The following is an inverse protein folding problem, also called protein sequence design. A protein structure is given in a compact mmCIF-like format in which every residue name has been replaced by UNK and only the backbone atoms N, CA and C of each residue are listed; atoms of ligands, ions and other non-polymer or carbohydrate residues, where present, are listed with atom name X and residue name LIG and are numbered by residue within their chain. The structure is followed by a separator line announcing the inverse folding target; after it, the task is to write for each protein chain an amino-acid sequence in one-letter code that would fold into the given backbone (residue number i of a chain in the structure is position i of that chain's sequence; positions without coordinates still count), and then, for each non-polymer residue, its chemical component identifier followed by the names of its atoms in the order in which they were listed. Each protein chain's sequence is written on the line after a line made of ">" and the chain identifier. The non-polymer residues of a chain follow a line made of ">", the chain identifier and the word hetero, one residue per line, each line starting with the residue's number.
data_IF_032427155316
#
_entry.id   IF_032427155316
#
_cell.length_a   1.000
_cell.length_b   1.000
_cell.length_c   1.000
_cell.angle_alpha   90.00
_cell.angle_beta   90.00
_cell.angle_gamma   90.00
#
_symmetry.space_group_name_H-M   'P 1'
#
loop_
_entity.id
_entity.type
_entity.pdbx_description
1 polymer ?
#
# COMPACT_ATOMS: atom_id res chain seq x y z
N UNK A 1 -13.57 20.08 -40.64
CA UNK A 1 -13.53 20.54 -39.53
C UNK A 1 -15.11 19.76 -39.08
N UNK A 2 -15.04 18.91 -38.10
CA UNK A 2 -16.39 18.53 -37.51
C UNK A 2 -16.54 19.75 -36.37
N UNK A 3 -17.52 20.17 -36.49
CA UNK A 3 -17.57 21.35 -35.33
C UNK A 3 -18.61 20.68 -34.23
N UNK A 4 -18.16 20.42 -33.30
CA UNK A 4 -18.49 19.82 -32.13
C UNK A 4 -20.19 20.59 -31.68
N UNK A 5 -21.22 20.48 -31.81
CA UNK A 5 -22.44 20.80 -31.23
C UNK A 5 -22.33 21.37 -30.22
N UNK A 6 -22.59 22.68 -29.46
CA UNK A 6 -22.67 23.03 -28.15
C UNK A 6 -24.06 22.58 -27.29
N UNK A 7 -23.34 21.58 -26.51
CA UNK A 7 -23.68 21.08 -25.21
C UNK A 7 -23.62 21.94 -24.06
N UNK A 8 -25.00 22.76 -24.20
CA UNK A 8 -25.64 23.59 -23.15
C UNK A 8 -25.49 23.22 -21.11
N UNK A 9 -24.16 23.43 -20.52
CA UNK A 9 -23.96 22.77 -19.57
C UNK A 9 -25.16 22.50 -18.85
N UNK A 10 -25.52 21.07 -18.16
CA UNK A 10 -26.55 20.69 -17.31
C UNK A 10 -26.77 21.35 -15.78
N UNK A 11 -27.17 22.37 -15.78
CA UNK A 11 -27.04 23.04 -14.30
C UNK A 11 -27.87 22.49 -13.09
N UNK A 12 -27.01 21.79 -12.29
CA UNK A 12 -27.62 20.59 -11.62
C UNK A 12 -27.57 21.15 -10.20
N UNK A 13 -28.76 21.83 -9.99
CA UNK A 13 -29.05 22.71 -8.52
C UNK A 13 -29.05 21.74 -7.51
N UNK A 14 -27.65 21.43 -6.59
CA UNK A 14 -27.73 20.59 -5.46
C UNK A 14 -28.56 20.92 -4.60
N UNK A 15 -29.34 21.64 -4.19
CA UNK A 15 -30.16 22.34 -3.31
C UNK A 15 -31.97 21.58 -3.66
N UNK A 16 -31.62 21.22 -5.47
CA UNK A 16 -33.38 20.73 -6.09
C UNK A 16 -33.07 19.55 -5.48
N UNK A 17 -33.84 18.71 -4.10
CA UNK A 17 -34.52 17.42 -4.36
C UNK A 17 -36.14 17.05 -5.11
N UNK A 18 -35.85 15.99 -5.45
CA UNK A 18 -37.07 15.47 -5.83
C UNK A 18 -38.15 15.16 -4.36
N UNK A 19 -39.33 15.45 -5.13
CA UNK A 19 -41.15 15.26 -4.11
C UNK A 19 -40.52 13.82 -3.46
N UNK A 20 -40.20 12.93 -3.97
CA UNK A 20 -39.61 11.39 -3.19
C UNK A 20 -38.43 11.35 -2.39
N UNK A 21 -37.40 12.31 -2.41
CA UNK A 21 -36.37 12.21 -1.18
C UNK A 21 -36.76 13.25 -0.64
N UNK A 22 -37.83 14.21 -0.82
CA UNK A 22 -38.11 15.33 0.85
C UNK A 22 -38.98 13.66 1.29
N UNK A 23 -39.48 13.09 1.14
CA UNK A 23 -40.59 12.13 1.77
C UNK A 23 -39.90 11.16 2.48
N UNK A 24 -38.63 10.95 1.82
CA UNK A 24 -37.98 9.89 2.20
C UNK A 24 -37.11 10.46 3.39
N UNK A 25 -36.21 11.76 3.02
CA UNK A 25 -35.87 12.60 4.29
C UNK A 25 -36.98 12.66 5.45
N UNK A 26 -37.82 12.85 5.20
CA UNK A 26 -38.86 13.13 6.80
C UNK A 26 -38.98 11.68 7.17
N UNK A 27 -38.48 10.63 6.68
CA UNK A 27 -39.05 9.20 7.64
C UNK A 27 -38.55 9.03 8.38
N UNK A 28 -38.71 8.67 9.73
CA UNK A 28 -38.00 8.20 11.26
C UNK A 28 -37.20 7.36 11.17
N UNK A 29 -35.97 7.52 11.17
CA UNK A 29 -34.99 6.55 11.02
C UNK A 29 -34.05 6.53 12.36
N UNK A 30 -33.26 5.03 12.76
CA UNK A 30 -32.73 5.14 13.46
C UNK A 30 -31.30 5.16 12.99
N UNK A 31 -30.44 6.31 13.87
CA UNK A 31 -28.81 6.38 13.27
C UNK A 31 -28.23 5.10 13.45
N UNK A 32 -27.47 4.45 12.38
CA UNK A 32 -26.65 3.24 12.51
C UNK A 32 -25.35 3.73 13.39
N UNK A 33 -25.23 2.51 13.75
CA UNK A 33 -24.11 2.81 15.07
C UNK A 33 -23.01 2.29 14.83
N UNK A 34 -21.63 2.75 14.59
CA UNK A 34 -20.16 2.14 14.52
C UNK A 34 -20.04 0.95 15.30
N UNK A 35 -19.84 -0.20 14.46
CA UNK A 35 -19.48 -1.29 15.21
C UNK A 35 -17.39 -1.17 15.41
N UNK A 36 -17.03 -1.36 16.38
CA UNK A 36 -15.93 -1.62 16.76
C UNK A 36 -15.34 -3.00 17.33
N UNK A 37 -14.11 -3.56 17.13
CA UNK A 37 -13.93 -5.23 17.60
C UNK A 37 -13.66 -5.07 19.04
N UNK A 38 -14.15 -6.51 19.88
CA UNK A 38 -13.99 -6.68 21.07
C UNK A 38 -13.41 -7.88 21.13
N UNK A 39 -12.00 -8.12 21.75
CA UNK A 39 -11.12 -8.69 22.02
C UNK A 39 -12.08 -9.75 22.91
N UNK A 40 -12.07 -11.15 22.07
CA UNK A 40 -12.79 -12.72 23.20
C UNK A 40 -13.76 -12.90 22.47
N UNK A 41 -14.10 -12.19 22.00
CA UNK A 41 -15.64 -12.00 21.15
C UNK A 41 -15.44 -12.12 19.40
N UNK A 42 -14.91 -10.87 18.96
CA UNK A 42 -14.50 -10.94 17.53
C UNK A 42 -13.61 -11.74 17.37
N UNK A 43 -12.36 -11.76 17.57
CA UNK A 43 -11.40 -12.16 17.64
C UNK A 43 -10.79 -12.87 18.95
N UNK A 44 -9.64 -13.35 18.84
CA UNK A 44 -8.67 -13.84 19.98
C UNK A 44 -7.27 -13.59 19.41
N UNK A 45 -6.45 -13.44 20.35
CA UNK A 45 -4.73 -13.61 20.35
C UNK A 45 -4.16 -14.52 21.21
N UNK A 46 -3.17 -15.54 20.43
CA UNK A 46 -2.85 -16.55 21.50
C UNK A 46 -1.18 -16.59 21.00
N UNK A 47 -0.31 -16.85 22.00
CA UNK A 47 0.63 -17.07 21.76
C UNK A 47 1.21 -18.20 22.01
N UNK A 48 1.53 -19.17 20.88
CA UNK A 48 1.66 -20.69 20.58
C UNK A 48 3.00 -20.72 21.31
N UNK A 49 4.29 -20.55 21.20
CA UNK A 49 5.43 -20.34 21.72
C UNK A 49 6.05 -18.92 21.31
N UNK A 50 7.21 -18.90 21.82
CA UNK A 50 7.99 -17.62 22.08
C UNK A 50 8.15 -17.70 20.18
N UNK A 51 7.81 -16.09 19.97
CA UNK A 51 7.96 -16.28 18.76
C UNK A 51 6.92 -16.15 17.41
N UNK A 52 6.03 -17.20 18.24
CA UNK A 52 4.78 -17.58 17.69
C UNK A 52 3.62 -16.37 18.00
N UNK A 53 3.01 -16.23 17.24
CA UNK A 53 1.88 -15.98 17.60
C UNK A 53 0.48 -15.79 16.60
N UNK A 54 -1.20 -16.80 17.00
CA UNK A 54 -2.13 -17.11 16.43
C UNK A 54 -3.13 -15.57 16.54
N UNK A 55 -3.23 -15.21 15.69
CA UNK A 55 -4.56 -13.96 15.59
C UNK A 55 -5.48 -14.80 15.02
N UNK A 56 -6.50 -14.94 15.51
CA UNK A 56 -8.20 -16.10 15.33
C UNK A 56 -9.21 -15.10 15.06
N UNK A 57 -10.02 -15.31 14.23
CA UNK A 57 -11.37 -15.10 13.77
C UNK A 57 -12.11 -16.04 13.58
N UNK A 58 -13.35 -16.26 13.74
CA UNK A 58 -14.45 -17.17 13.49
C UNK A 58 -15.31 -17.05 12.33
N UNK A 59 -15.25 -17.53 11.46
CA UNK A 59 -16.51 -17.90 10.60
C UNK A 59 -17.43 -18.17 10.17
N UNK A 60 -18.64 -17.11 10.76
CA UNK A 60 -20.10 -17.79 10.95
C UNK A 60 -20.64 -18.24 9.81
N UNK A 61 -20.39 -17.85 8.63
CA UNK A 61 -20.68 -18.11 7.23
C UNK A 61 -20.43 -19.37 6.50
N UNK A 62 -19.70 -20.15 6.23
CA UNK A 62 -19.58 -20.79 5.45
C UNK A 62 -18.45 -21.51 6.01
N UNK A 63 -18.09 -22.65 5.49
CA UNK A 63 -16.98 -23.71 5.84
C UNK A 63 -15.72 -23.30 4.87
N UNK A 64 -15.21 -21.77 4.54
CA UNK A 64 -14.27 -21.66 4.04
C UNK A 64 -13.38 -20.91 5.11
N UNK A 65 -12.12 -21.36 4.91
CA UNK A 65 -10.75 -21.13 5.44
C UNK A 65 -10.01 -19.85 4.86
N UNK A 66 -8.97 -18.94 5.56
CA UNK A 66 -8.32 -17.91 5.09
C UNK A 66 -6.69 -18.41 6.36
N UNK A 67 -5.51 -18.46 5.91
CA UNK A 67 -4.25 -18.86 6.36
C UNK A 67 -3.76 -17.65 6.08
N UNK A 68 -3.16 -16.72 6.62
CA UNK A 68 -1.94 -16.29 6.27
C UNK A 68 -1.20 -15.94 7.29
N UNK A 69 -0.04 -16.08 6.71
CA UNK A 69 1.46 -16.63 7.80
C UNK A 69 2.20 -15.82 7.69
N UNK A 70 2.75 -14.58 8.30
CA UNK A 70 4.02 -13.07 8.12
C UNK A 70 4.93 -13.46 8.85
N UNK A 71 5.91 -13.66 8.21
CA UNK A 71 7.61 -14.24 8.93
C UNK A 71 8.57 -13.02 9.14
N UNK A 72 8.67 -13.04 10.04
CA UNK A 72 9.98 -11.50 9.85
C UNK A 72 10.84 -11.68 9.63
N UNK A 73 10.86 -11.96 8.14
CA UNK A 73 12.16 -11.78 6.96
C UNK A 73 11.44 -10.99 6.03
N UNK A 74 11.79 -10.02 5.82
CA UNK A 74 11.52 -9.10 4.36
C UNK A 74 12.78 -9.09 3.44
N UNK A 75 12.60 -8.17 2.28
CA UNK A 75 13.69 -8.21 1.29
C UNK A 75 14.69 -6.94 1.87
N UNK A 76 14.40 -6.20 3.10
CA UNK A 76 15.46 -4.94 3.16
C UNK A 76 16.21 -5.96 4.04
N UNK A 77 15.93 -7.28 4.86
CA UNK A 77 17.08 -7.95 5.62
C UNK A 77 17.88 -9.01 4.63
N UNK A 78 16.93 -9.38 3.63
CA UNK A 78 17.70 -10.44 2.52
C UNK A 78 17.29 -9.83 1.35
N UNK A 79 17.49 -9.12 0.37
CA UNK A 79 17.28 -8.59 -0.67
C UNK A 79 17.11 -9.85 -1.71
N UNK A 80 17.77 -10.99 -1.64
CA UNK A 80 17.61 -12.28 -2.89
C UNK A 80 16.10 -13.36 -2.34
N UNK A 81 15.46 -12.74 -1.09
CA UNK A 81 14.20 -13.14 -0.64
C UNK A 81 12.77 -12.84 -2.20
N UNK A 82 13.62 -11.49 -2.80
CA UNK A 82 12.11 -11.08 -4.10
C UNK A 82 12.70 -12.26 -5.00
N UNK A 83 13.56 -12.66 -5.11
CA UNK A 83 14.42 -13.67 -6.38
C UNK A 83 14.30 -14.83 -6.11
N UNK A 84 14.05 -15.65 -4.56
CA UNK A 84 13.70 -16.82 -4.19
C UNK A 84 11.84 -17.13 -4.81
N UNK A 85 11.19 -15.84 -4.06
CA UNK A 85 10.12 -16.09 -4.43
C UNK A 85 9.69 -16.30 -6.27
N UNK A 86 10.63 -15.63 -6.70
CA UNK A 86 10.36 -15.73 -8.25
C UNK A 86 10.81 -17.44 -8.79
N UNK A 87 12.00 -17.74 -7.88
CA UNK A 87 11.98 -19.31 -7.94
C UNK A 87 11.16 -19.71 -7.60
N UNK A 88 10.36 -20.09 -6.56
CA UNK A 88 8.77 -20.72 -6.17
C UNK A 88 8.17 -20.83 -6.96
N UNK A 89 7.42 -19.40 -7.60
CA UNK A 89 6.69 -19.43 -8.26
C UNK A 89 6.23 -20.01 -9.33
N UNK A 90 7.63 -20.78 -10.03
CA UNK A 90 7.91 -21.83 -10.98
C UNK A 90 8.18 -22.93 -10.49
N UNK A 91 8.32 -23.39 -9.18
CA UNK A 91 8.69 -24.64 -8.63
C UNK A 91 7.78 -25.41 -8.59
N UNK A 92 8.14 -26.79 -8.48
CA UNK A 92 7.37 -27.95 -8.33
C UNK A 92 7.16 -28.19 -6.37
N UNK A 93 7.03 -29.08 -5.62
CA UNK A 93 7.47 -29.56 -4.28
C UNK A 93 7.51 -31.08 -4.21
N UNK A 94 9.11 -31.18 -3.87
CA UNK A 94 9.09 -32.65 -3.64
C UNK A 94 9.89 -32.94 -5.00
N UNK A 95 8.93 -34.16 -4.96
CA UNK A 95 9.15 -35.03 -6.52
C UNK A 95 7.88 -34.63 -7.24
N UNK A 96 7.20 -33.63 -7.07
CA UNK A 96 6.09 -33.02 -7.77
C UNK A 96 6.63 -31.72 -8.81
N UNK A 97 6.64 -32.13 -10.18
CA UNK A 97 7.12 -30.94 -10.91
C UNK A 97 5.60 -29.81 -10.78
N UNK A 98 5.76 -28.80 -10.94
CA UNK A 98 4.91 -26.95 -10.81
C UNK A 98 3.66 -27.27 -11.43
N UNK A 99 3.74 -28.63 -12.78
CA UNK A 99 2.26 -28.92 -13.28
C UNK A 99 1.48 -29.84 -12.03
N UNK A 100 2.02 -31.04 -11.65
CA UNK A 100 1.83 -31.67 -10.62
C UNK A 100 1.44 -30.73 -9.33
N UNK A 101 2.21 -29.75 -9.15
CA UNK A 101 1.78 -29.12 -7.98
C UNK A 101 0.47 -27.95 -7.99
N UNK A 102 0.47 -27.23 -9.21
CA UNK A 102 -0.50 -26.97 -9.68
C UNK A 102 -2.38 -27.77 -9.91
N UNK A 103 -1.85 -29.13 -10.17
CA UNK A 103 -3.14 -30.09 -9.73
C UNK A 103 -3.16 -30.43 -8.24
N UNK A 104 -2.45 -30.14 -7.56
CA UNK A 104 -2.91 -31.01 -6.26
C UNK A 104 -3.36 -29.88 -5.59
N UNK A 105 -3.27 -28.21 -5.65
CA UNK A 105 -3.75 -27.41 -5.26
C UNK A 105 -4.85 -27.16 -5.85
N UNK A 106 -5.47 -27.49 -7.01
CA UNK A 106 -6.27 -27.72 -7.63
C UNK A 106 -7.89 -28.58 -7.08
N UNK A 107 -6.78 -29.90 -6.91
CA UNK A 107 -7.89 -31.05 -5.67
C UNK A 107 -8.67 -30.83 -4.85
N UNK A 108 -7.78 -29.83 -3.63
CA UNK A 108 -7.67 -29.27 -2.85
C UNK A 108 -8.71 -28.46 -2.56
N UNK A 109 -9.00 -27.46 -4.02
CA UNK A 109 -9.68 -26.21 -4.02
C UNK A 109 -9.52 -25.59 -2.84
N UNK A 110 -8.09 -25.23 -2.97
CA UNK A 110 -7.06 -24.47 -2.22
C UNK A 110 -6.00 -23.37 -2.98
N UNK A 111 -6.18 -22.21 -2.41
CA UNK A 111 -5.36 -21.33 -3.96
C UNK A 111 -3.77 -20.72 -2.62
N UNK A 112 -2.95 -21.50 -2.86
CA UNK A 112 -1.48 -20.65 -2.38
C UNK A 112 -0.75 -19.54 -3.01
N UNK A 113 -0.39 -18.74 -2.03
CA UNK A 113 0.18 -17.88 -2.67
C UNK A 113 1.51 -16.92 -1.35
N UNK A 114 2.94 -16.67 -1.95
CA UNK A 114 4.20 -16.12 -1.27
C UNK A 114 4.03 -14.85 -1.90
N UNK A 115 4.44 -13.98 -0.85
CA UNK A 115 4.86 -12.47 -1.18
C UNK A 115 5.95 -11.92 -0.25
N UNK A 116 7.20 -11.44 -0.50
CA UNK A 116 7.74 -10.21 0.16
C UNK A 116 7.36 -9.16 0.18
N UNK A 117 7.50 -8.58 1.25
CA UNK A 117 7.74 -7.42 1.74
C UNK A 117 8.94 -6.47 2.08
N UNK A 118 9.12 -5.41 2.38
CA UNK A 118 10.24 -4.54 2.80
C UNK A 118 10.87 -5.62 4.14
N UNK A 119 9.89 -5.66 5.16
CA UNK A 119 10.20 -6.40 6.60
C UNK A 119 9.47 -7.27 6.61
N UNK A 120 8.58 -8.35 5.69
CA UNK A 120 8.34 -9.50 5.92
C UNK A 120 8.25 -10.38 4.39
N UNK A 121 8.34 -11.49 4.86
CA UNK A 121 7.19 -12.24 3.88
C UNK A 121 6.02 -13.04 4.75
N UNK A 122 5.29 -13.32 3.44
CA UNK A 122 4.09 -14.29 4.07
C UNK A 122 3.35 -14.69 3.03
N UNK A 123 3.09 -16.36 3.44
CA UNK A 123 2.44 -16.96 2.69
C UNK A 123 0.56 -17.16 2.96
N UNK A 124 -0.01 -17.40 1.84
CA UNK A 124 -1.77 -17.59 2.40
C UNK A 124 -1.71 -18.78 1.52
N UNK A 125 -3.01 -19.18 2.16
CA UNK A 125 -3.73 -20.05 1.82
C UNK A 125 -5.13 -19.82 1.98
N UNK A 126 -6.01 -20.57 1.17
CA UNK A 126 -7.63 -20.30 1.07
C UNK A 126 -8.73 -21.08 0.91
N UNK A 127 -9.29 -21.68 1.15
CA UNK A 127 -9.60 -23.32 0.61
C UNK A 127 -10.62 -23.43 1.87
N UNK A 128 -11.12 -24.82 1.52
CA UNK A 128 -12.08 -25.40 2.13
C UNK A 128 -11.74 -25.96 3.61
N UNK A 129 -12.53 -25.78 4.56
CA UNK A 129 -11.85 -26.43 5.90
C UNK A 129 -11.58 -27.72 5.97
N UNK A 130 -12.32 -28.42 5.45
CA UNK A 130 -11.77 -30.09 5.43
C UNK A 130 -10.74 -30.26 4.65
N UNK A 131 -10.18 -29.29 3.61
CA UNK A 131 -8.43 -29.69 3.34
C UNK A 131 -8.00 -28.71 3.88
N UNK A 132 -8.07 -28.21 4.97
CA UNK A 132 -7.22 -27.25 5.91
C UNK A 132 -5.56 -28.06 6.18
N UNK A 133 -5.50 -29.27 6.29
CA UNK A 133 -4.66 -30.01 6.69
C UNK A 133 -3.86 -30.57 5.78
N UNK A 134 -4.42 -30.82 4.39
CA UNK A 134 -3.56 -31.24 3.37
C UNK A 134 -3.24 -30.15 2.76
N UNK A 135 -3.79 -28.53 2.83
CA UNK A 135 -3.16 -27.77 2.40
C UNK A 135 -1.99 -26.91 2.64
N UNK A 136 -1.85 -27.59 4.19
CA UNK A 136 -1.06 -26.88 5.01
C UNK A 136 0.38 -27.54 5.22
N UNK A 137 0.16 -29.52 4.45
CA UNK A 137 1.01 -30.12 4.56
C UNK A 137 2.01 -29.96 2.88
N UNK A 138 0.78 -29.31 2.31
CA UNK A 138 1.51 -29.05 0.25
C UNK A 138 2.41 -28.02 0.72
N UNK A 139 1.83 -26.86 0.95
CA UNK A 139 2.09 -25.56 1.26
C UNK A 139 3.56 -25.81 2.38
N UNK A 140 3.37 -26.87 2.83
CA UNK A 140 5.16 -27.01 4.18
C UNK A 140 5.71 -28.01 2.92
N UNK A 141 5.65 -28.67 2.45
CA UNK A 141 6.27 -29.34 0.80
C UNK A 141 6.73 -28.71 -0.01
N UNK A 142 5.92 -27.21 -0.39
CA UNK A 142 6.50 -26.43 -2.05
C UNK A 142 6.98 -25.58 -0.62
N UNK A 143 6.95 -24.54 0.00
CA UNK A 143 8.35 -23.48 0.79
C UNK A 143 9.17 -23.87 1.75
N UNK A 144 9.67 -25.63 1.95
CA UNK A 144 10.54 -26.23 2.44
C UNK A 144 11.47 -26.72 1.65
N UNK A 145 10.97 -27.53 0.34
CA UNK A 145 11.60 -28.69 -0.23
C UNK A 145 11.07 -28.20 -1.99
N UNK A 146 11.04 -26.67 -2.39
CA UNK A 146 11.03 -26.47 -3.74
C UNK A 146 11.77 -27.32 -4.00
N UNK A 147 10.90 -27.74 -5.70
CA UNK A 147 11.42 -28.83 -6.26
C UNK A 147 11.80 -27.77 -7.81
N UNK A 148 13.26 -26.90 -8.40
CA UNK A 148 12.92 -25.85 -9.29
C UNK A 148 14.11 -26.62 -10.08
N UNK A 149 14.36 -27.52 -11.15
CA UNK A 149 15.47 -27.70 -11.97
C UNK A 149 16.32 -26.19 -12.40
N UNK A 150 17.77 -26.57 -12.35
CA UNK A 150 18.72 -24.87 -13.04
C UNK A 150 18.27 -25.21 -14.29
N UNK A 151 17.66 -25.64 -15.49
CA UNK A 151 17.09 -24.92 -16.57
C UNK A 151 15.88 -23.84 -16.05
N UNK A 152 15.23 -24.51 -15.09
CA UNK A 152 13.94 -23.65 -15.26
C UNK A 152 14.32 -22.36 -14.75
N UNK A 153 15.41 -22.43 -13.73
CA UNK A 153 15.79 -21.24 -13.18
C UNK A 153 16.44 -20.40 -13.74
N UNK A 154 17.59 -21.11 -15.08
CA UNK A 154 18.10 -20.31 -16.09
C UNK A 154 17.48 -19.28 -16.79
N UNK A 155 15.86 -19.91 -17.12
CA UNK A 155 14.68 -19.12 -17.80
C UNK A 155 14.17 -18.16 -17.23
N UNK A 156 13.84 -18.40 -15.92
CA UNK A 156 13.71 -17.85 -14.62
C UNK A 156 14.32 -16.27 -15.01
N UNK A 157 15.80 -16.52 -14.53
CA UNK A 157 16.66 -15.43 -14.77
C UNK A 157 16.79 -14.41 -16.10
N UNK A 158 16.55 -15.29 -17.43
CA UNK A 158 16.25 -14.33 -18.06
C UNK A 158 15.19 -13.91 -18.50
N UNK A 159 13.89 -13.99 -17.92
CA UNK A 159 12.71 -13.16 -17.68
C UNK A 159 13.05 -12.01 -16.33
N UNK A 160 13.54 -12.31 -15.39
CA UNK A 160 13.78 -11.25 -14.55
C UNK A 160 14.37 -10.48 -15.36
N UNK A 161 15.40 -10.67 -15.84
CA UNK A 161 16.67 -9.72 -16.56
C UNK A 161 15.93 -8.86 -17.57
N UNK A 162 15.12 -9.42 -18.35
CA UNK A 162 14.31 -8.54 -19.73
C UNK A 162 13.41 -8.03 -18.99
N UNK A 163 12.92 -8.06 -17.80
CA UNK A 163 11.78 -7.11 -17.01
C UNK A 163 12.53 -5.99 -16.45
N UNK A 164 13.52 -6.07 -16.24
CA UNK A 164 14.67 -5.07 -15.43
C UNK A 164 14.84 -3.81 -16.57
N UNK A 165 15.14 -4.96 -17.81
CA UNK A 165 14.94 -3.75 -19.10
C UNK A 165 14.20 -2.96 -19.31
N UNK A 166 12.68 -3.38 -19.11
CA UNK A 166 11.41 -2.95 -19.23
C UNK A 166 11.14 -2.32 -18.30
N UNK A 167 11.58 -2.04 -16.80
CA UNK A 167 11.24 -1.15 -16.00
C UNK A 167 11.78 -0.11 -16.35
N UNK A 168 12.60 0.17 -16.49
CA UNK A 168 13.64 1.45 -16.89
C UNK A 168 13.67 1.80 -18.42
N UNK A 169 12.41 1.67 -18.97
CA UNK A 169 11.17 2.07 -20.25
C UNK A 169 9.58 2.29 -20.01
N UNK A 170 9.22 2.13 -18.73
CA UNK A 170 8.24 2.02 -18.27
C UNK A 170 8.14 3.30 -17.32
N UNK A 171 7.14 4.12 -18.08
CA UNK A 171 7.23 5.82 -17.40
C UNK A 171 6.67 6.07 -16.04
N UNK A 172 5.68 4.75 -15.60
CA UNK A 172 5.20 4.62 -13.95
C UNK A 172 6.33 3.97 -13.35
N UNK A 173 7.09 3.29 -13.51
CA UNK A 173 8.27 2.72 -12.88
C UNK A 173 9.53 4.01 -12.57
N UNK A 174 9.71 4.28 -13.52
CA UNK A 174 10.43 5.69 -13.39
C UNK A 174 10.22 6.70 -12.94
N UNK A 175 8.99 7.44 -12.80
CA UNK A 175 8.04 7.77 -11.90
C UNK A 175 8.24 7.63 -10.47
N UNK A 176 8.13 6.38 -10.15
CA UNK A 176 8.08 6.59 -8.92
C UNK A 176 9.45 5.53 -8.05
N UNK A 177 10.54 5.00 -8.95
CA UNK A 177 11.65 4.88 -8.77
C UNK A 177 12.55 6.58 -8.95
N UNK A 178 11.73 7.64 -8.92
CA UNK A 178 12.73 9.12 -9.74
C UNK A 178 12.02 9.29 -7.84
N UNK A 179 10.77 9.36 -7.77
CA UNK A 179 10.38 10.01 -6.34
C UNK A 179 10.83 9.36 -5.12
N UNK A 180 10.73 7.58 -5.04
CA UNK A 180 11.73 7.24 -3.89
C UNK A 180 13.09 7.87 -3.74
N UNK A 181 13.54 7.73 -4.91
CA UNK A 181 15.06 8.40 -5.08
C UNK A 181 15.22 9.60 -4.89
N UNK A 182 14.73 10.73 -4.96
CA UNK A 182 14.62 11.96 -4.67
C UNK A 182 14.54 11.68 -2.77
N UNK A 183 13.47 10.81 -2.12
CA UNK A 183 12.96 11.22 -0.87
C UNK A 183 14.24 10.53 -0.15
N UNK A 184 14.71 9.28 -0.41
CA UNK A 184 15.30 8.26 0.17
C UNK A 184 17.05 8.12 0.14
N UNK A 185 17.33 9.20 -1.40
CA UNK A 185 18.64 8.38 -2.00
C UNK A 185 19.03 7.60 -2.15
N UNK A 186 20.27 6.98 -1.52
CA UNK A 186 21.34 5.68 -1.59
C UNK A 186 19.92 4.67 -0.81
N UNK A 187 18.99 4.89 0.07
CA UNK A 187 18.44 4.35 0.93
C UNK A 187 17.36 3.86 -0.41
N UNK A 188 16.65 4.19 -1.74
CA UNK A 188 15.74 4.12 -2.38
C UNK A 188 15.29 2.40 -2.63
N UNK A 189 14.35 1.91 -2.03
CA UNK A 189 14.18 0.21 -2.21
C UNK A 189 14.81 -0.11 -3.54
N UNK A 190 14.86 0.63 -4.40
CA UNK A 190 15.16 0.16 -6.05
C UNK A 190 17.07 0.20 -6.32
N UNK A 191 17.86 0.66 -5.00
CA UNK A 191 19.22 0.44 -5.46
C UNK A 191 19.23 -0.86 -4.19
N UNK A 192 18.30 -0.46 -2.48
CA UNK A 192 18.39 -1.93 -2.12
C UNK A 192 18.50 -3.01 -2.70
N UNK A 193 17.49 -3.39 -4.15
CA UNK A 193 17.31 -4.76 -4.32
C UNK A 193 18.72 -5.62 -4.89
N UNK A 194 18.47 -6.85 -4.87
CA UNK A 194 19.38 -7.72 -5.80
C UNK A 194 20.13 -7.26 -6.97
N UNK A 195 21.92 -7.04 -6.87
CA UNK A 195 22.06 -6.86 -8.70
C UNK A 195 21.78 -8.06 -9.59
N UNK A 196 22.25 -7.54 -11.02
CA UNK A 196 22.22 -8.75 -11.54
C UNK A 196 22.99 -10.11 -11.59
N UNK A 197 24.37 -8.84 -11.00
CA UNK A 197 25.53 -9.96 -10.74
C UNK A 197 24.70 -11.12 -9.59
N UNK A 198 24.24 -10.91 -8.47
CA UNK A 198 24.00 -11.72 -7.48
C UNK A 198 22.37 -12.79 -7.70
N UNK A 199 21.55 -12.09 -8.79
CA UNK A 199 20.51 -12.84 -9.93
C UNK A 199 21.67 -13.91 -10.35
N UNK A 200 22.48 -13.67 -11.29
CA UNK A 200 23.28 -14.67 -12.40
C UNK A 200 24.01 -15.42 -11.28
N UNK A 201 24.28 -15.16 -10.43
CA UNK A 201 25.59 -16.16 -9.15
C UNK A 201 24.19 -16.71 -8.10
N UNK A 202 23.38 -17.01 -8.39
CA UNK A 202 22.21 -17.45 -7.73
C UNK A 202 22.05 -18.78 -8.18
N UNK A 203 21.73 -19.35 -7.14
CA UNK A 203 21.40 -21.01 -7.50
C UNK A 203 20.28 -21.74 -6.69
N UNK A 204 19.51 -22.60 -7.03
CA UNK A 204 18.27 -22.68 -6.80
C UNK A 204 18.25 -23.34 -5.10
N UNK A 205 19.69 -23.96 -4.79
CA UNK A 205 19.94 -24.70 -3.52
C UNK A 205 19.84 -23.07 -2.34
N UNK A 206 20.37 -22.44 -2.81
CA UNK A 206 21.01 -21.23 -2.29
C UNK A 206 19.48 -20.27 -1.72
N UNK A 207 18.68 -20.10 -2.92
CA UNK A 207 17.24 -19.67 -3.02
C UNK A 207 16.42 -20.77 -2.07
N UNK A 208 16.22 -21.91 -2.35
CA UNK A 208 16.05 -22.55 -1.28
C UNK A 208 15.86 -22.52 0.35
N UNK A 209 17.53 -22.37 0.03
CA UNK A 209 17.82 -22.01 1.98
C UNK A 209 17.23 -20.15 2.53
N UNK A 210 17.35 -19.39 1.52
CA UNK A 210 16.64 -18.16 1.84
C UNK A 210 14.94 -18.72 2.40
N UNK A 211 14.38 -19.10 1.22
CA UNK A 211 13.02 -19.80 2.10
C UNK A 211 12.73 -20.39 3.85
N UNK A 212 13.46 -21.21 3.74
CA UNK A 212 13.56 -22.05 5.09
C UNK A 212 14.36 -21.18 5.75
N UNK A 213 15.16 -19.96 5.61
CA UNK A 213 15.37 -18.90 6.74
C UNK A 213 13.76 -18.09 6.88
N UNK A 214 13.36 -17.69 6.35
CA UNK A 214 11.73 -16.99 6.19
C UNK A 214 10.85 -17.86 6.65
N UNK A 215 10.64 -19.44 6.23
CA UNK A 215 9.79 -20.09 7.19
C UNK A 215 10.65 -19.76 9.29
N UNK A 216 11.54 -20.01 9.21
CA UNK A 216 12.48 -20.62 10.69
C UNK A 216 12.16 -19.16 11.09
N UNK A 217 11.35 -17.97 10.78
CA UNK A 217 11.98 -16.78 11.43
C UNK A 217 10.81 -16.45 12.41
N UNK A 218 10.79 -15.76 13.65
CA UNK A 218 9.62 -15.37 14.22
C UNK A 218 8.57 -15.06 13.45
N UNK A 219 6.92 -15.70 13.54
CA UNK A 219 5.91 -15.40 12.60
C UNK A 219 4.85 -14.93 13.17
N UNK A 220 3.87 -14.77 12.73
CA UNK A 220 2.46 -14.11 13.16
C UNK A 220 1.37 -15.26 12.17
N UNK A 221 0.47 -15.32 12.94
CA UNK A 221 -0.37 -16.36 11.97
C UNK A 221 -1.76 -16.11 12.15
N UNK A 222 -2.23 -15.72 11.06
CA UNK A 222 -3.74 -15.02 10.58
C UNK A 222 -4.54 -15.86 10.55
N UNK A 223 -5.60 -16.28 11.08
CA UNK A 223 -7.01 -17.28 10.53
C UNK A 223 -7.85 -16.86 10.88
N UNK A 224 -8.53 -17.21 9.60
CA UNK A 224 -9.80 -17.16 9.46
C UNK A 224 -11.13 -18.10 9.06
N UNK A 225 -11.99 -19.14 9.75
CA UNK A 225 -12.33 -20.25 9.47
C UNK A 225 -13.18 -20.57 10.52
N UNK A 226 -13.86 -21.89 10.00
CA UNK A 226 -15.20 -22.49 11.23
C UNK A 226 -14.47 -23.08 12.35
N UNK A 227 -13.21 -22.98 12.11
CA UNK A 227 -13.01 -24.03 13.49
C UNK A 227 -12.54 -23.12 14.70
N UNK A 228 -12.73 -23.97 15.93
CA UNK A 228 -11.92 -23.20 17.08
C UNK A 228 -10.81 -22.58 17.12
N UNK A 229 -10.44 -21.81 17.94
CA UNK A 229 -8.86 -21.54 17.99
C UNK A 229 -8.44 -22.78 19.05
N UNK A 230 -8.53 -23.70 20.04
CA UNK A 230 -8.51 -24.55 20.38
C UNK A 230 -7.75 -25.46 19.26
N UNK A 231 -8.96 -25.64 18.40
CA UNK A 231 -8.91 -26.81 17.40
C UNK A 231 -7.15 -25.92 16.00
N UNK A 232 -7.52 -24.90 15.68
CA UNK A 232 -6.45 -24.14 14.70
C UNK A 232 -5.31 -24.11 15.84
N UNK A 233 -5.05 -24.18 17.09
CA UNK A 233 -3.72 -24.10 17.81
C UNK A 233 -3.67 -25.44 17.81
N UNK A 234 -3.76 -26.47 18.21
CA UNK A 234 -3.57 -27.65 17.88
C UNK A 234 -2.90 -28.08 16.58
N UNK A 235 -3.44 -27.89 15.67
CA UNK A 235 -3.32 -27.92 13.92
C UNK A 235 -1.39 -27.02 13.47
N UNK A 236 -1.73 -26.10 14.19
CA UNK A 236 -0.96 -25.50 14.31
C UNK A 236 0.88 -26.08 15.08
N UNK A 237 0.32 -26.10 16.34
CA UNK A 237 1.33 -26.94 17.11
C UNK A 237 2.20 -28.57 16.08
N UNK A 238 1.17 -28.97 15.97
CA UNK A 238 1.42 -30.12 15.10
C UNK A 238 2.42 -30.08 13.64
N UNK A 239 2.51 -29.05 13.16
CA UNK A 239 3.07 -28.38 11.64
C UNK A 239 4.35 -27.97 12.02
N UNK A 240 4.93 -27.65 10.53
CA UNK A 240 5.87 -27.32 10.53
C UNK A 240 5.78 -25.24 10.84
N UNK A 241 4.39 -25.29 10.94
CA UNK A 241 4.42 -23.44 11.76
C UNK A 241 4.58 -23.70 13.23
N UNK A 242 4.23 -24.70 14.20
CA UNK A 242 4.30 -25.04 15.47
C UNK A 242 6.30 -24.65 16.05
N UNK A 243 7.12 -25.09 15.11
CA UNK A 243 8.37 -25.12 15.17
C UNK A 243 8.97 -23.70 15.59
N UNK A 244 9.65 -23.89 17.04
CA UNK A 244 10.38 -22.66 17.54
C UNK A 244 11.08 -22.20 16.21
N UNK A 245 11.17 -20.69 16.34
CA UNK A 245 12.33 -20.10 15.50
C UNK A 245 13.24 -20.12 15.31
N UNK A 246 14.36 -20.25 14.85
CA UNK A 246 15.84 -20.61 14.38
C UNK A 246 16.48 -19.17 14.45
N UNK A 247 15.74 -18.13 14.84
CA UNK A 247 16.12 -16.96 14.33
C UNK A 247 15.66 -15.81 15.05
N UNK A 248 16.18 -14.79 15.52
CA UNK A 248 15.51 -13.50 15.85
C UNK A 248 14.80 -13.13 15.32
N UNK A 249 13.78 -11.94 15.17
CA UNK A 249 13.37 -11.17 14.14
C UNK A 249 14.52 -9.70 14.05
N UNK A 250 14.78 -9.61 12.83
CA UNK A 250 15.37 -8.61 12.42
C UNK A 250 15.58 -7.56 12.56
N UNK A 251 16.35 -6.70 13.13
CA UNK A 251 15.74 -5.01 13.39
C UNK A 251 15.99 -4.28 11.88
N UNK A 252 15.58 -4.08 11.22
CA UNK A 252 15.51 -2.67 10.17
C UNK A 252 15.21 -1.64 11.06
N UNK A 253 16.09 -0.61 10.82
CA UNK A 253 15.83 0.97 11.02
C UNK A 253 14.57 1.18 10.30
N UNK A 254 14.06 1.98 10.86
CA UNK A 254 12.61 2.74 9.98
C UNK A 254 13.63 4.26 8.53
N UNK A 255 12.95 3.37 7.62
CA UNK A 255 13.68 4.08 6.35
C UNK A 255 13.43 6.04 6.52
N UNK A 256 13.97 6.88 6.93
CA UNK A 256 13.83 8.77 6.54
C UNK A 256 13.96 9.18 5.52
N UNK A 257 13.20 10.04 5.15
CA UNK A 257 13.39 10.75 4.18
C UNK A 257 14.42 11.67 4.46
N UNK A 258 15.24 12.08 3.25
CA UNK A 258 15.80 13.42 3.75
C UNK A 258 15.57 14.85 3.73
N UNK A 259 16.50 14.93 4.95
CA UNK A 259 15.87 16.34 5.13
C UNK A 259 16.72 17.35 4.02
N UNK A 260 15.10 18.19 3.84
CA UNK A 260 15.09 19.46 2.83
C UNK A 260 14.86 20.65 3.62
N UNK A 261 15.05 21.78 3.44
CA UNK A 261 14.87 23.33 3.95
C UNK A 261 14.43 23.97 2.82
N UNK A 262 14.30 23.29 1.46
CA UNK A 262 13.59 23.78 0.16
C UNK A 262 13.13 23.13 -0.87
N UNK A 263 12.06 23.36 -1.44
CA UNK A 263 11.50 23.14 -2.32
C UNK A 263 12.68 22.72 -3.24
N UNK A 264 12.85 21.11 -4.24
CA UNK A 264 13.61 20.45 -5.05
C UNK A 264 13.27 19.98 -6.38
N UNK A 265 13.98 19.85 -7.55
CA UNK A 265 13.21 19.51 -8.90
C UNK A 265 14.14 18.29 -8.82
N UNK A 266 13.86 16.74 -9.20
CA UNK A 266 14.72 15.89 -9.66
C UNK A 266 13.76 15.51 -10.78
N UNK A 267 14.73 15.72 -12.32
CA UNK A 267 14.42 15.31 -13.61
C UNK A 267 14.76 14.30 -14.19
N UNK A 268 13.90 13.25 -14.83
CA UNK A 268 14.19 12.26 -15.66
C UNK A 268 13.64 12.89 -16.86
N UNK A 269 14.21 12.78 -17.90
CA UNK A 269 14.44 12.92 -19.40
C UNK A 269 13.64 11.15 -19.98
N UNK A 270 12.48 11.72 -20.37
CA UNK A 270 11.65 10.59 -21.09
C UNK A 270 11.33 11.04 -22.49
N UNK A 271 11.47 10.62 -23.33
CA UNK A 271 10.60 11.18 -24.59
C UNK A 271 9.00 10.34 -24.80
N UNK A 272 8.13 11.32 -24.63
CA UNK A 272 6.90 10.84 -23.87
C UNK A 272 5.95 12.34 -23.88
N UNK A 273 4.57 11.64 -24.61
CA UNK A 273 3.48 12.75 -24.99
C UNK A 273 2.89 13.56 -23.95
N UNK A 274 2.96 12.96 -22.78
CA UNK A 274 2.50 13.13 -21.29
C UNK A 274 4.14 13.45 -20.04
N UNK A 275 3.68 14.16 -19.12
CA UNK A 275 4.61 14.43 -18.33
C UNK A 275 4.22 13.57 -16.57
N UNK A 276 4.81 12.86 -16.21
CA UNK A 276 4.47 12.68 -14.55
C UNK A 276 5.16 13.77 -13.78
N UNK A 277 4.05 14.30 -13.01
CA UNK A 277 4.64 14.52 -11.94
C UNK A 277 4.42 14.25 -10.96
N UNK A 278 5.38 13.80 -9.49
CA UNK A 278 4.85 13.88 -8.40
C UNK A 278 5.42 14.62 -6.95
N UNK A 279 4.90 15.02 -6.34
CA UNK A 279 5.02 16.26 -5.27
C UNK A 279 4.75 15.61 -4.19
N UNK A 280 5.75 15.39 -3.11
CA UNK A 280 5.85 14.94 -2.00
C UNK A 280 6.78 15.45 -0.81
N UNK A 281 6.22 15.63 0.22
CA UNK A 281 7.11 15.81 1.43
C UNK A 281 6.87 15.19 2.95
N UNK A 282 7.84 14.91 3.68
CA UNK A 282 7.81 14.16 4.75
C UNK A 282 7.06 15.37 6.57
N UNK A 283 6.08 15.21 6.75
CA UNK A 283 4.97 15.83 7.72
C UNK A 283 5.10 15.29 9.11
N UNK A 284 6.83 14.45 9.89
CA UNK A 284 7.15 14.37 10.90
C UNK A 284 6.65 12.89 11.12
N UNK A 285 6.61 12.13 12.40
CA UNK A 285 6.38 10.71 12.64
C UNK A 285 5.01 10.56 13.09
N UNK A 286 4.57 9.01 12.87
CA UNK A 286 3.24 8.54 12.93
C UNK A 286 2.83 9.08 14.29
N UNK A 287 1.85 10.16 14.24
CA UNK A 287 1.09 10.64 15.45
C UNK A 287 -0.34 10.41 15.75
N UNK A 288 -0.89 9.36 16.33
CA UNK A 288 -2.35 9.25 16.39
C UNK A 288 -3.39 9.91 16.65
N UNK A 289 -3.40 10.98 17.44
CA UNK A 289 -3.72 12.39 17.50
C UNK A 289 -3.97 13.23 16.37
N UNK A 290 -3.05 12.88 15.09
CA UNK A 290 -3.71 13.64 14.35
C UNK A 290 -4.42 12.73 13.18
N UNK A 291 -4.87 11.88 13.28
CA UNK A 291 -5.26 10.82 12.20
C UNK A 291 -6.77 11.33 11.88
N UNK A 292 -7.73 11.74 12.89
CA UNK A 292 -8.99 12.78 12.29
C UNK A 292 -8.75 13.61 11.96
N UNK A 293 -7.79 14.37 11.85
CA UNK A 293 -7.67 15.78 11.05
C UNK A 293 -6.98 15.42 9.76
N UNK A 294 -6.02 14.34 9.30
CA UNK A 294 -5.37 13.62 8.44
C UNK A 294 -6.80 12.96 7.42
N UNK A 295 -7.61 12.62 8.12
CA UNK A 295 -8.55 11.56 7.61
C UNK A 295 -9.40 12.51 6.80
N UNK A 296 -10.08 14.28 7.34
CA UNK A 296 -10.50 14.94 7.14
C UNK A 296 -9.81 15.38 6.11
N UNK A 297 -8.78 15.98 5.90
CA UNK A 297 -7.84 16.81 4.96
C UNK A 297 -7.31 15.83 3.47
N UNK A 298 -7.89 14.00 3.50
CA UNK A 298 -7.79 13.31 2.49
C UNK A 298 -8.77 13.56 1.62
N UNK A 299 -10.49 13.40 2.70
CA UNK A 299 -11.57 13.56 1.72
C UNK A 299 -11.53 15.20 1.50
N UNK A 300 -11.23 15.90 1.93
CA UNK A 300 -11.61 17.13 1.60
C UNK A 300 -10.76 17.64 0.01
N UNK A 301 -9.72 17.29 0.51
CA UNK A 301 -8.72 17.53 -0.48
C UNK A 301 -8.21 16.63 -1.48
N UNK A 302 -8.13 15.19 -1.60
CA UNK A 302 -7.29 14.05 -2.29
C UNK A 302 -8.87 13.18 -2.54
N UNK A 303 -10.07 13.66 -2.12
CA UNK A 303 -11.29 12.53 -1.79
C UNK A 303 -12.12 12.02 -2.53
N UNK A 304 -11.27 11.39 -4.15
CA UNK A 304 -12.03 10.98 -5.33
C UNK A 304 -12.66 12.10 -5.93
N UNK A 305 -13.56 12.28 -6.81
CA UNK A 305 -14.35 13.09 -7.47
C UNK A 305 -14.56 14.12 -6.83
N UNK A 306 -15.02 13.96 -5.78
CA UNK A 306 -15.08 15.32 -5.22
C UNK A 306 -14.35 16.27 -4.25
N UNK A 307 -12.80 16.01 -4.35
CA UNK A 307 -12.11 16.25 -3.92
C UNK A 307 -11.26 17.70 -4.57
N UNK A 308 -10.70 18.39 -3.89
CA UNK A 308 -10.26 19.58 -4.36
C UNK A 308 -9.50 19.69 -5.20
N UNK A 309 -8.40 18.54 -5.69
CA UNK A 309 -7.23 18.30 -6.27
C UNK A 309 -8.35 18.31 -7.57
N UNK A 310 -9.15 17.33 -7.60
CA UNK A 310 -9.72 16.38 -8.98
C UNK A 310 -10.67 17.80 -9.32
N UNK A 311 -11.50 18.15 -8.80
CA UNK A 311 -11.94 19.34 -8.98
C UNK A 311 -11.64 20.51 -9.71
N UNK A 312 -10.50 21.01 -9.37
CA UNK A 312 -10.14 21.81 -9.28
C UNK A 312 -8.47 22.22 -11.00
N UNK A 313 -7.96 21.07 -10.54
CA UNK A 313 -7.23 20.56 -11.90
C UNK A 313 -7.48 19.74 -12.89
N UNK A 314 -8.47 18.80 -12.78
CA UNK A 314 -9.29 18.01 -13.88
C UNK A 314 -10.29 18.96 -14.67
N UNK A 315 -11.29 18.92 -13.57
CA UNK A 315 -12.88 19.36 -14.27
C UNK A 315 -12.82 20.91 -14.89
N UNK A 316 -12.32 21.82 -13.41
CA UNK A 316 -12.57 23.48 -13.89
C UNK A 316 -11.28 23.75 -14.78
N UNK A 317 -9.99 23.09 -14.63
CA UNK A 317 -8.54 23.70 -15.67
C UNK A 317 -8.39 23.19 -16.64
N UNK A 318 -9.16 21.37 -16.62
CA UNK A 318 -8.58 20.50 -17.95
C UNK A 318 -6.82 20.80 -18.26
N UNK A 319 -6.37 21.01 -16.87
CA UNK A 319 -4.80 21.09 -17.10
C UNK A 319 -4.43 19.49 -16.66
N UNK A 320 -4.90 18.32 -16.56
CA UNK A 320 -4.73 17.29 -15.89
C UNK A 320 -5.40 15.82 -16.16
N UNK A 321 -4.91 15.17 -17.23
CA UNK A 321 -5.61 13.62 -16.96
C UNK A 321 -6.23 12.97 -15.68
N UNK A 322 -5.14 12.85 -15.58
CA UNK A 322 -5.17 12.18 -13.90
C UNK A 322 -4.34 13.02 -12.63
N UNK A 323 -5.40 13.63 -11.63
CA UNK A 323 -5.00 14.42 -10.63
C UNK A 323 -4.88 13.94 -9.31
N UNK A 324 -4.50 13.33 -8.45
CA UNK A 324 -4.52 13.04 -7.28
C UNK A 324 -3.46 13.24 -6.13
N UNK A 325 -3.86 13.18 -4.38
CA UNK A 325 -3.13 13.80 -3.69
C UNK A 325 -3.57 13.04 -2.04
N UNK A 326 -2.66 12.51 -1.38
CA UNK A 326 -3.08 12.01 -0.23
C UNK A 326 -2.10 12.54 0.90
N UNK A 327 -2.64 12.37 2.27
CA UNK A 327 -1.85 12.67 2.85
C UNK A 327 -1.47 10.63 3.87
N UNK A 328 -0.36 10.11 3.55
CA UNK A 328 -0.38 8.56 4.05
C UNK A 328 0.82 8.57 5.61
N UNK A 329 0.29 8.17 5.93
CA UNK A 329 0.48 7.50 7.81
C UNK A 329 1.08 5.99 7.30
N UNK A 330 2.10 6.11 8.33
CA UNK A 330 3.10 4.51 8.16
C UNK A 330 2.35 3.49 8.15
N UNK A 331 3.05 2.38 8.29
CA UNK A 331 2.61 0.97 8.15
C UNK A 331 3.33 0.53 10.02
N UNK A 332 4.16 1.17 10.22
CA UNK A 332 5.12 0.87 11.20
C UNK A 332 5.66 2.31 12.22
N UNK A 333 5.76 1.66 13.49
CA UNK A 333 6.03 2.88 14.39
C UNK A 333 7.31 3.66 14.09
N UNK A 334 7.46 4.68 15.06
CA UNK A 334 8.89 5.61 14.36
C UNK A 334 9.07 6.01 12.56
N UNK A 335 7.97 5.39 11.48
CA UNK A 335 8.09 5.98 10.23
C UNK A 335 7.30 7.28 10.35
N UNK A 336 7.46 8.23 9.19
CA UNK A 336 6.93 9.08 8.94
C UNK A 336 5.82 9.32 8.28
N UNK A 337 5.21 10.69 8.31
CA UNK A 337 4.02 10.33 7.35
C UNK A 337 4.17 11.30 6.47
N UNK A 338 3.60 10.76 5.41
CA UNK A 338 4.18 11.32 3.94
C UNK A 338 3.30 11.82 3.39
N UNK A 339 2.99 13.00 2.84
CA UNK A 339 2.06 13.59 1.71
C UNK A 339 2.72 13.19 0.27
N UNK A 340 1.29 12.69 -0.24
CA UNK A 340 2.06 12.38 -1.63
C UNK A 340 1.34 13.35 -2.93
N UNK A 341 1.43 13.90 -3.82
CA UNK A 341 0.80 15.05 -4.67
C UNK A 341 1.41 13.96 -6.10
N UNK A 342 -0.35 13.92 -7.18
CA UNK A 342 0.33 13.32 -8.60
C UNK A 342 -0.09 14.24 -9.70
N UNK A 343 0.44 13.93 -10.78
CA UNK A 343 -0.34 14.86 -11.68
C UNK A 343 0.16 14.43 -13.06
N UNK A 344 -0.69 13.93 -13.80
CA UNK A 344 -0.61 13.27 -15.29
C UNK A 344 -0.75 14.23 -16.15
N UNK A 345 -0.20 15.12 -16.88
CA UNK A 345 -0.62 16.48 -18.03
C UNK A 345 0.01 16.21 -19.14
N UNK A 346 -0.16 16.83 -20.11
CA UNK A 346 0.71 17.14 -21.22
C UNK A 346 2.17 18.00 -20.76
N UNK A 347 2.86 17.34 -22.23
CA UNK A 347 4.17 17.69 -21.46
C UNK A 347 4.26 19.17 -21.39
N UNK A 348 3.71 20.17 -22.62
CA UNK A 348 3.63 21.37 -22.37
C UNK A 348 2.60 22.45 -21.85
N UNK A 349 2.41 21.31 -20.88
CA UNK A 349 1.56 21.92 -19.54
C UNK A 349 2.06 21.71 -18.46
N UNK A 350 2.82 21.07 -18.15
CA UNK A 350 3.58 20.71 -17.26
C UNK A 350 3.69 21.87 -15.96
N UNK A 351 3.91 22.92 -16.26
CA UNK A 351 4.38 23.87 -15.53
C UNK A 351 3.10 24.77 -14.71
N UNK A 352 2.21 24.81 -16.08
CA UNK A 352 0.60 24.95 -15.59
C UNK A 352 0.02 24.51 -14.68
N UNK A 353 0.56 23.24 -15.29
CA UNK A 353 -0.07 22.33 -14.16
C UNK A 353 0.42 21.93 -12.35
N UNK A 354 1.77 22.27 -12.42
CA UNK A 354 2.78 22.41 -11.14
C UNK A 354 1.86 23.71 -10.48
N UNK A 355 1.85 25.04 -11.20
CA UNK A 355 1.38 25.88 -10.33
C UNK A 355 0.64 25.67 -10.01
N UNK A 356 -0.80 25.19 -10.77
CA UNK A 356 -1.96 24.47 -9.92
C UNK A 356 -2.17 23.76 -8.38
N UNK A 357 -1.10 23.16 -9.07
CA UNK A 357 -1.33 22.40 -7.77
C UNK A 357 -0.36 22.47 -6.59
N UNK A 358 0.26 23.63 -6.93
CA UNK A 358 1.48 24.34 -5.41
C UNK A 358 0.02 25.28 -4.98
N UNK A 359 -0.37 26.11 -5.91
CA UNK A 359 -1.48 26.95 -5.71
C UNK A 359 -2.72 26.18 -4.32
N UNK A 360 -3.15 24.90 -5.18
CA UNK A 360 -4.15 24.80 -4.03
C UNK A 360 -3.28 24.20 -2.73
N UNK A 361 -2.02 24.04 -2.86
CA UNK A 361 -1.54 23.12 -1.42
C UNK A 361 -1.11 23.64 -0.99
N UNK A 362 -0.68 25.51 -1.45
CA UNK A 362 -0.25 26.23 -0.55
C UNK A 362 -1.19 27.65 -0.07
N UNK A 363 -2.23 27.14 -0.52
CA UNK A 363 -3.67 28.11 -0.72
C UNK A 363 -4.55 27.99 -0.87
N UNK A 364 -4.79 26.52 -0.19
CA UNK A 364 -6.10 25.94 -0.29
C UNK A 364 -7.52 26.85 0.19
N UNK A 365 -8.32 26.75 -0.30
CA UNK A 365 -9.58 27.19 -0.32
C UNK A 365 -10.41 26.37 1.01
N UNK A 366 -10.22 27.51 1.85
CA UNK A 366 -11.31 26.71 3.20
C UNK A 366 -12.66 27.03 2.84
N UNK A 367 -13.47 26.14 2.75
CA UNK A 367 -15.28 26.23 2.72
C UNK A 367 -15.87 25.49 3.41
N UNK A 368 -16.41 26.03 4.46
CA UNK A 368 -17.54 25.56 6.01
C UNK A 368 -17.93 24.23 5.05
N UNK A 369 -19.00 24.36 3.44
CA UNK A 369 -19.89 23.56 3.34
C UNK A 369 -18.50 22.46 2.85
N UNK A 370 -17.48 22.96 1.96
CA UNK A 370 -16.72 21.11 1.75
C UNK A 370 -16.18 20.65 3.24
N UNK A 371 -15.52 21.26 3.93
CA UNK A 371 -15.42 20.89 4.98
C UNK A 371 -16.67 19.61 6.15
N UNK A 372 -17.75 20.84 5.82
CA UNK A 372 -19.06 19.98 6.67
C UNK A 372 -19.11 18.57 5.61
N UNK A 373 -19.66 18.36 4.43
CA UNK A 373 -19.52 17.56 3.41
C UNK A 373 -18.39 16.31 3.91
N UNK A 374 -17.46 16.68 3.85
CA UNK A 374 -16.08 15.88 4.29
C UNK A 374 -16.68 15.18 5.53
N UNK A 375 -16.53 15.37 6.33
CA UNK A 375 -16.47 15.12 7.51
C UNK A 375 -17.64 14.15 7.82
N UNK A 376 -18.92 14.59 7.29
CA UNK A 376 -20.34 14.05 7.11
C UNK A 376 -19.85 12.51 6.39
N UNK A 377 -19.42 12.65 5.37
CA UNK A 377 -19.00 11.58 4.39
C UNK A 377 -18.07 10.32 5.24
N UNK A 378 -17.27 11.06 5.77
CA UNK A 378 -16.41 9.99 7.07
C UNK A 378 -17.02 9.42 8.25
N UNK A 379 -17.67 10.38 8.84
CA UNK A 379 -18.88 10.01 10.10
C UNK A 379 -19.82 8.84 9.32
N UNK A 380 -20.25 8.98 8.02
CA UNK A 380 -21.37 7.99 7.24
C UNK A 380 -20.30 6.71 7.35
N UNK A 381 -18.80 6.64 6.70
CA UNK A 381 -18.42 5.51 6.40
C UNK A 381 -17.83 4.56 7.60
N UNK A 382 -18.05 5.40 9.19
CA UNK A 382 -17.40 4.72 10.39
C UNK A 382 -18.65 3.73 10.68
N UNK A 383 -20.20 4.20 10.30
CA UNK A 383 -20.93 3.67 10.20
C UNK A 383 -21.78 2.55 9.73
N UNK A 384 -21.25 2.94 7.95
CA UNK A 384 -21.75 2.23 7.33
C UNK A 384 -20.45 0.75 7.01
N UNK A 385 -18.74 1.06 7.22
CA UNK A 385 -18.05 -0.09 6.69
C UNK A 385 -17.36 -0.24 8.02
N UNK A 386 -18.08 -1.48 8.62
CA UNK A 386 -17.84 -2.63 9.27
C UNK A 386 -16.24 -3.05 9.08
N UNK A 387 -15.62 -3.46 9.99
CA UNK A 387 -14.48 -4.35 9.22
C UNK A 387 -15.19 -5.91 9.14
N UNK A 388 -14.95 -6.07 7.92
CA UNK A 388 -15.28 -7.89 7.45
C UNK A 388 -14.86 -8.88 8.51
N UNK A 389 -15.75 -9.90 8.74
CA UNK A 389 -14.99 -10.66 9.65
C UNK A 389 -13.47 -11.51 8.91
N UNK A 390 -13.51 -11.62 7.72
CA UNK A 390 -12.10 -11.45 7.09
C UNK A 390 -11.14 -11.06 7.37
N UNK A 391 -11.51 -9.53 7.19
CA UNK A 391 -10.32 -8.58 7.19
C UNK A 391 -9.86 -8.36 8.75
N UNK A 392 -10.60 -8.97 10.05
CA UNK A 392 -10.29 -8.77 11.30
C UNK A 392 -8.90 -9.33 11.67
N UNK A 393 -8.57 -10.84 11.46
CA UNK A 393 -6.97 -10.98 11.76
C UNK A 393 -6.08 -9.94 11.34
N UNK A 394 -6.06 -9.39 9.88
CA UNK A 394 -4.92 -8.41 9.54
C UNK A 394 -5.05 -7.42 10.11
N UNK A 395 -6.06 -6.72 10.77
CA UNK A 395 -6.17 -5.50 11.02
C UNK A 395 -5.59 -5.34 12.35
N UNK A 396 -5.97 -6.36 12.83
CA UNK A 396 -5.73 -6.85 14.53
C UNK A 396 -4.13 -6.54 14.44
N UNK A 397 -3.24 -7.18 13.44
CA UNK A 397 -1.88 -7.54 13.20
C UNK A 397 -1.97 -6.25 12.91
N UNK A 398 -1.86 -5.45 12.07
CA UNK A 398 -1.39 -4.11 11.54
C UNK A 398 -2.01 -3.18 12.51
N UNK A 399 -2.98 -3.35 13.92
CA UNK A 399 -2.92 -2.02 14.73
C UNK A 399 -1.58 -2.36 15.99
N UNK A 400 -1.78 -4.02 16.08
CA UNK A 400 -0.62 -4.38 17.05
C UNK A 400 0.46 -3.65 16.70
N UNK A 401 1.17 -3.82 15.87
CA UNK A 401 2.51 -4.00 14.99
C UNK A 401 2.88 -2.19 15.34
N UNK A 402 1.60 -1.54 15.04
CA UNK A 402 1.83 0.17 15.62
C UNK A 402 1.48 0.61 16.93
N UNK A 403 1.54 -0.40 17.74
CA UNK A 403 1.86 -0.69 18.72
C UNK A 403 -0.12 0.36 19.55
N UNK A 404 -0.87 0.74 18.99
CA UNK A 404 -1.75 0.65 19.19
C UNK A 404 -2.87 0.03 20.11
N UNK A 405 -4.10 1.28 20.23
CA UNK A 405 -5.22 0.37 21.10
C UNK A 405 -5.29 -0.79 20.30
N UNK A 406 -6.38 -1.74 20.71
CA UNK A 406 -7.42 -2.50 19.96
C UNK A 406 -8.44 -1.98 19.49
N UNK A 407 -8.73 -1.78 17.94
CA UNK A 407 -9.61 -1.15 17.37
C UNK A 407 -9.55 0.65 17.71
N UNK A 408 -8.13 1.03 17.20
CA UNK A 408 -8.10 2.64 17.06
C UNK A 408 -9.28 3.65 16.46
N UNK A 409 -10.14 2.72 16.02
CA UNK A 409 -11.35 3.50 15.18
C UNK A 409 -12.24 3.92 16.21
N UNK A 410 -12.45 3.37 17.51
CA UNK A 410 -13.26 4.03 18.57
C UNK A 410 -12.70 5.48 19.17
N UNK A 411 -11.44 5.37 19.50
CA UNK A 411 -10.89 6.65 19.67
C UNK A 411 -11.20 7.83 18.66
N UNK A 412 -10.63 7.59 16.94
CA UNK A 412 -10.88 7.87 16.26
C UNK A 412 -12.28 9.24 15.90
N UNK A 413 -13.21 7.52 15.93
CA UNK A 413 -14.61 8.18 15.77
C UNK A 413 -15.02 9.60 16.85
N UNK A 414 -14.61 9.28 17.86
CA UNK A 414 -15.16 10.39 19.23
C UNK A 414 -14.34 11.40 19.34
N UNK A 415 -13.18 11.44 18.43
CA UNK A 415 -12.67 12.48 18.34
C UNK A 415 -12.91 13.33 16.99
N UNK A 416 -13.37 12.81 15.92
CA UNK A 416 -13.75 12.77 14.19
C UNK A 416 -14.79 13.33 14.94
N UNK A 417 -16.19 13.16 15.44
CA UNK A 417 -17.16 13.48 15.80
C UNK A 417 -17.24 15.11 16.60
N UNK A 418 -15.89 15.31 17.41
CA UNK A 418 -15.66 16.76 17.73
C UNK A 418 -14.81 17.84 17.16
N UNK A 419 -14.25 17.43 16.20
CA UNK A 419 -13.67 17.93 15.11
C UNK A 419 -14.45 19.16 15.07
N UNK A 420 -13.86 20.30 14.22
CA UNK A 420 -14.00 21.73 14.05
C UNK A 420 -13.45 21.95 13.21
N UNK A 421 -13.79 22.82 12.30
CA UNK A 421 -12.83 23.93 11.28
C UNK A 421 -11.88 24.17 11.77
N UNK A 422 -11.85 24.65 12.57
CA UNK A 422 -10.41 25.59 13.13
C UNK A 422 -9.48 24.90 13.34
N UNK A 423 -9.46 22.98 13.92
CA UNK A 423 -8.96 22.25 13.74
C UNK A 423 -7.87 21.59 12.58
N UNK A 424 -9.02 21.20 11.77
CA UNK A 424 -8.31 21.28 10.52
C UNK A 424 -7.13 22.17 9.45
N UNK A 425 -7.71 23.82 9.83
CA UNK A 425 -7.12 24.91 9.46
C UNK A 425 -5.87 25.06 10.46
N UNK A 426 -5.45 24.78 11.45
CA UNK A 426 -4.81 24.44 12.00
C UNK A 426 -3.45 23.72 11.53
N UNK A 427 -3.96 21.87 10.99
CA UNK A 427 -3.69 21.18 10.35
C UNK A 427 -2.91 20.99 9.70
N UNK A 428 -3.76 22.29 8.64
CA UNK A 428 -3.19 22.31 7.15
C UNK A 428 -1.96 23.61 7.20
N UNK A 429 -2.17 24.28 7.91
CA UNK A 429 -0.73 25.13 8.58
C UNK A 429 0.57 24.95 8.75
N UNK A 430 0.10 24.48 9.83
CA UNK A 430 1.85 23.04 10.22
C UNK A 430 1.66 22.21 10.18
N UNK A 431 1.14 21.28 8.99
CA UNK A 431 1.71 20.16 8.86
C UNK A 431 1.88 20.21 7.38
N UNK A 432 1.13 20.93 6.48
CA UNK A 432 0.89 21.04 5.03
C UNK A 432 1.50 22.17 4.37
N UNK A 433 1.33 23.08 4.60
CA UNK A 433 1.17 24.59 3.54
C UNK A 433 2.90 25.34 3.96
N UNK A 434 3.31 25.09 5.51
CA UNK A 434 4.69 25.42 5.42
C UNK A 434 5.93 24.25 4.94
N UNK A 435 5.57 22.67 4.66
CA UNK A 435 6.82 21.90 3.78
C UNK A 435 7.21 22.24 2.48
N UNK A 436 8.58 21.79 2.51
CA UNK A 436 9.22 22.32 1.75
C UNK A 436 8.73 21.00 0.56
N UNK A 437 8.83 21.42 -0.91
CA UNK A 437 8.24 20.13 -1.78
C UNK A 437 9.57 19.61 -2.51
N UNK A 438 9.31 18.37 -2.45
CA UNK A 438 10.05 17.54 -3.67
C UNK A 438 9.60 17.46 -5.03
N UNK A 439 9.83 17.74 -6.01
CA UNK A 439 9.04 17.49 -6.97
C UNK A 439 9.94 16.67 -7.99
N UNK A 440 9.09 15.51 -8.48
CA UNK A 440 9.82 14.94 -9.33
C UNK A 440 9.20 14.52 -10.43
N UNK A 441 9.84 14.86 -11.78
CA UNK A 441 9.32 15.35 -12.45
C UNK A 441 9.66 14.00 -13.81
N UNK A 442 8.86 13.36 -15.04
CA UNK A 442 9.85 12.66 -15.75
C UNK A 442 8.78 12.75 -16.87
N UNK A 443 9.31 13.16 -18.18
CA UNK A 443 8.86 13.53 -19.51
C UNK A 443 9.84 14.39 -20.38
N UNK A 444 9.38 14.60 -21.47
CA UNK A 444 10.33 14.67 -22.34
C UNK A 444 10.72 16.07 -22.48
N UNK A 445 11.93 16.38 -22.21
CA UNK A 445 12.60 17.86 -22.17
C UNK A 445 12.02 19.16 -23.10
N UNK A 446 12.12 18.27 -24.53
CA UNK A 446 11.81 19.23 -25.51
C UNK A 446 11.07 19.32 -25.69
N UNK A 447 9.86 18.95 -24.52
CA UNK A 447 8.21 19.95 -24.94
C UNK A 447 8.09 20.72 -23.61
N UNK A 448 8.75 20.12 -22.57
CA UNK A 448 8.53 21.37 -21.07
C UNK A 448 9.06 22.33 -21.00
N UNK A 449 8.98 23.39 -20.70
CA UNK A 449 9.84 24.72 -20.20
C UNK A 449 10.54 24.42 -19.10
N UNK A 450 11.43 24.22 -19.53
CA UNK A 450 12.91 23.46 -18.42
C UNK A 450 13.41 24.66 -18.11
N UNK A 451 13.73 25.94 -18.89
CA UNK A 451 13.78 26.94 -17.82
C UNK A 451 13.12 27.02 -16.47
N UNK A 452 11.66 27.23 -16.92
CA UNK A 452 10.84 27.47 -15.80
C UNK A 452 10.28 26.40 -14.99
N UNK A 453 11.22 25.41 -15.38
CA UNK A 453 11.09 24.19 -14.39
C UNK A 453 11.74 24.39 -13.26
N UNK A 454 13.49 24.76 -13.87
CA UNK A 454 14.30 25.12 -13.15
C UNK A 454 14.20 25.99 -11.70
N UNK A 455 12.72 26.83 -12.01
CA UNK A 455 12.46 28.16 -10.70
C UNK A 455 11.64 27.48 -9.50
N UNK A 456 11.67 26.26 -9.77
CA UNK A 456 10.37 25.64 -8.49
C UNK A 456 11.75 25.61 -7.48
N UNK A 457 13.07 25.09 -7.69
CA UNK A 457 14.21 24.87 -6.84
C UNK A 457 15.54 24.41 -7.25
N UNK A 458 16.43 23.88 -6.56
CA UNK A 458 17.62 23.60 -6.82
C UNK A 458 16.96 21.93 -8.38
N UNK A 459 17.79 22.01 -9.09
CA UNK A 459 17.48 20.99 -10.12
C UNK A 459 18.15 20.12 -10.53
N UNK A 460 18.50 18.67 -10.18
CA UNK A 460 18.92 17.85 -10.70
C UNK A 460 18.13 16.56 -11.84
N UNK A 461 19.17 16.83 -12.74
CA UNK A 461 18.65 15.72 -13.64
C UNK A 461 19.67 14.38 -13.60
N UNK A 462 18.62 13.50 -13.45
CA UNK A 462 18.67 11.95 -13.21
C UNK A 462 18.51 10.88 -14.14
N UNK A 463 19.52 9.44 -14.40
CA UNK A 463 19.11 8.91 -15.57
C UNK A 463 18.53 7.53 -14.77
N UNK A 464 17.90 6.67 -15.89
CA UNK A 464 17.27 5.58 -15.38
C UNK A 464 18.07 4.22 -14.52
N UNK A 465 19.68 4.56 -15.18
CA UNK A 465 20.88 4.05 -14.61
C UNK A 465 20.73 3.91 -12.99
N UNK A 466 20.88 5.57 -12.51
CA UNK A 466 21.10 6.00 -11.00
C UNK A 466 19.72 5.95 -10.22
N UNK A 467 19.13 5.22 -10.64
CA UNK A 467 17.50 4.80 -10.33
C UNK A 467 17.54 3.44 -9.65
N UNK A 468 18.10 2.58 -10.72
CA UNK A 468 17.63 1.27 -10.20
C UNK A 468 19.40 0.25 -9.80
N UNK A 469 19.57 -0.76 -9.22
CA UNK A 469 20.44 -1.20 -9.12
C UNK A 469 20.25 -2.38 -10.39
N UNK A 470 21.45 -2.58 -10.94
CA UNK A 470 21.66 -3.83 -12.04
C UNK A 470 22.90 -4.74 -11.44
#
# INVERSE_FOLDING_TARGET
>A
SIEKPAIDPLSIDPDKGSSFMEEVDQLPYEPLQPKFLVPEKDFSVREISPGIRLIHTFNPLNDLFNLEVRMDLGFDHKPMLSTAKRMLDRAGARKMSSEDLKIEWYKLGTDFGFGVQEHFCNFFINGLDENFLSSLQLAESHLLFPNSSEETWNETKDIILSERDDEQKDPNALTHALSHFHRYGENSRYLKRSSDTDLNNSTTSALSELLKQAVESPRSILYFGPQSPDVVEQWIRNSFLGVSPKHKAAKVGPDRSLKTQKDQVYFLHKEMAQAQVRFEFSSGLLDESLTPSIQIFNEYFGGGMAGLVFQELREARALAYSAWARFFTPSRPNEENVMVGSIGCQADKTIDAMYAFIGLLKEMPVSNTRWSSAHASLLSAYRTNPITSRAIPKFVYDVDSLGLEIDPRKSRFKNLSKAKIDGFEKFYQDKIKTKSILFSVVGDSSRIDMEALKKFGPFTQVTAKELFRR
#
